data_IF_163975638345
#
_entry.id   IF_163975638345
#
_cell.length_a   1.000
_cell.length_b   1.000
_cell.length_c   1.000
_cell.angle_alpha   90.00
_cell.angle_beta   90.00
_cell.angle_gamma   90.00
#
_symmetry.space_group_name_H-M   'P 1'
#
loop_
_entity.id
_entity.type
_entity.pdbx_description
1 polymer ?
#
# COMPACT_ATOMS: atom_id res chain seq x y z
N UNK A 1 31.59 -39.64 3.52
CA UNK A 1 30.65 -39.57 2.60
C UNK A 1 29.69 -40.45 2.63
N UNK A 2 28.47 -40.36 3.57
CA UNK A 2 27.47 -40.65 3.48
C UNK A 2 26.71 -40.99 5.03
N UNK A 3 25.77 -39.55 4.87
CA UNK A 3 24.71 -39.26 5.93
C UNK A 3 23.71 -38.05 5.38
N UNK A 4 23.40 -38.60 4.00
CA UNK A 4 21.97 -38.11 3.22
C UNK A 4 21.01 -38.74 2.62
N UNK A 5 20.39 -40.00 3.70
CA UNK A 5 19.96 -40.96 3.52
C UNK A 5 18.59 -40.74 4.59
N UNK A 6 18.56 -38.87 4.56
CA UNK A 6 17.26 -38.55 5.10
C UNK A 6 15.98 -39.26 4.39
N UNK A 7 15.78 -40.06 4.84
CA UNK A 7 14.61 -41.29 4.72
C UNK A 7 13.57 -40.68 5.39
N UNK A 8 12.96 -39.41 4.03
CA UNK A 8 11.54 -38.80 4.45
C UNK A 8 10.72 -40.42 4.73
N UNK A 9 10.23 -40.93 5.58
CA UNK A 9 9.91 -42.09 6.75
C UNK A 9 8.26 -41.67 6.33
N UNK A 10 7.85 -41.41 5.80
CA UNK A 10 6.12 -40.79 5.90
C UNK A 10 5.83 -42.02 5.93
N UNK A 11 5.79 -42.47 7.48
CA UNK A 11 4.53 -43.68 8.51
C UNK A 11 3.69 -42.81 7.50
N UNK A 12 2.82 -44.37 7.29
CA UNK A 12 1.39 -44.75 6.80
C UNK A 12 0.78 -44.05 7.42
N UNK A 13 -0.36 -42.70 6.36
CA UNK A 13 -1.22 -41.66 6.77
C UNK A 13 -2.16 -41.72 7.41
N UNK A 14 -2.45 -43.06 8.26
CA UNK A 14 -3.40 -43.82 8.76
C UNK A 14 -3.71 -43.14 10.15
N UNK A 15 -5.28 -42.61 9.46
CA UNK A 15 -5.74 -41.25 10.70
C UNK A 15 -5.05 -39.66 10.29
N UNK A 16 -5.41 -39.34 9.16
CA UNK A 16 -5.93 -37.93 9.20
C UNK A 16 -6.82 -37.61 10.35
N UNK A 17 -6.36 -36.70 11.26
CA UNK A 17 -7.24 -36.50 12.19
C UNK A 17 -8.14 -35.49 11.50
N UNK A 18 -9.56 -35.65 11.64
CA UNK A 18 -10.31 -34.34 11.52
C UNK A 18 -9.74 -33.32 12.13
N UNK A 19 -9.83 -32.15 11.47
CA UNK A 19 -9.65 -30.23 11.50
C UNK A 19 -10.38 -29.85 12.74
N UNK A 20 -10.05 -29.27 14.34
CA UNK A 20 -10.79 -29.28 14.72
C UNK A 20 -11.68 -28.17 14.68
N UNK A 21 -13.10 -28.54 14.85
CA UNK A 21 -14.24 -27.26 14.59
C UNK A 21 -14.11 -26.00 14.80
N UNK A 22 -13.62 -25.60 15.45
CA UNK A 22 -12.70 -24.26 16.09
C UNK A 22 -11.75 -23.71 14.48
N UNK A 23 -11.27 -24.49 14.48
CA UNK A 23 -10.15 -24.16 13.32
C UNK A 23 -10.77 -23.55 12.03
N UNK A 24 -11.85 -25.10 11.47
CA UNK A 24 -12.89 -24.72 10.62
C UNK A 24 -13.72 -23.10 10.68
N UNK A 25 -13.97 -22.80 11.61
CA UNK A 25 -14.69 -21.63 12.28
C UNK A 25 -13.85 -20.02 11.90
N UNK A 26 -12.42 -20.31 12.38
CA UNK A 26 -11.68 -19.38 12.07
C UNK A 26 -11.59 -19.13 10.59
N UNK A 27 -11.10 -20.50 10.03
CA UNK A 27 -10.97 -20.06 8.31
C UNK A 27 -11.60 -19.96 7.71
N UNK A 28 -13.33 -19.99 8.29
CA UNK A 28 -14.31 -19.26 7.26
C UNK A 28 -14.45 -17.73 7.59
N UNK A 29 -14.33 -17.45 8.43
CA UNK A 29 -14.01 -16.36 9.09
C UNK A 29 -13.02 -15.85 8.43
N UNK A 30 -11.80 -15.62 8.17
CA UNK A 30 -10.54 -15.36 7.61
C UNK A 30 -11.31 -15.19 5.62
N UNK A 31 -11.87 -16.00 5.41
CA UNK A 31 -12.15 -16.36 3.67
C UNK A 31 -13.23 -15.32 4.13
N UNK A 32 -14.17 -15.07 4.53
CA UNK A 32 -15.45 -14.02 4.70
C UNK A 32 -14.49 -12.55 5.06
N UNK A 33 -13.98 -12.43 5.87
CA UNK A 33 -13.12 -11.24 5.89
C UNK A 33 -12.24 -10.67 4.17
N UNK A 34 -11.47 -11.42 3.94
CA UNK A 34 -10.97 -11.28 2.80
C UNK A 34 -11.77 -10.80 1.69
N UNK A 35 -12.95 -12.01 1.27
CA UNK A 35 -13.89 -11.15 0.35
C UNK A 35 -14.72 -9.78 0.33
N UNK A 36 -15.08 -9.48 1.41
CA UNK A 36 -15.13 -8.40 2.07
C UNK A 36 -14.48 -7.29 1.67
N UNK A 37 -13.32 -7.56 2.65
CA UNK A 37 -11.76 -6.58 1.85
C UNK A 37 -11.82 -6.55 0.43
N UNK A 38 -11.60 -7.30 -0.16
CA UNK A 38 -11.79 -7.45 -1.88
C UNK A 38 -13.08 -6.62 -2.81
N UNK A 39 -14.58 -6.96 -1.80
CA UNK A 39 -15.40 -6.09 -2.41
C UNK A 39 -15.26 -4.36 -2.09
N UNK A 40 -15.10 -4.28 -0.51
CA UNK A 40 -14.64 -2.88 -0.53
C UNK A 40 -14.05 -2.08 -1.38
N UNK A 41 -12.94 -3.00 -1.84
CA UNK A 41 -11.98 -2.46 -2.84
C UNK A 41 -12.37 -1.81 -4.35
N UNK A 42 -13.43 -3.14 -4.82
CA UNK A 42 -13.97 -2.59 -5.77
C UNK A 42 -15.26 -1.48 -5.70
N UNK A 43 -15.89 -1.42 -4.53
CA UNK A 43 -16.95 -0.02 -4.42
C UNK A 43 -16.19 1.47 -4.55
N UNK A 44 -15.14 1.26 -3.71
CA UNK A 44 -14.26 2.33 -2.92
C UNK A 44 -12.99 3.22 -4.03
N UNK A 45 -13.37 2.79 -5.13
CA UNK A 45 -11.79 2.45 -6.20
C UNK A 45 -11.38 4.45 -5.50
N UNK A 46 -11.96 5.19 -5.71
CA UNK A 46 -11.66 6.46 -5.16
C UNK A 46 -10.75 7.03 -4.11
N UNK A 47 -11.07 5.92 -3.22
CA UNK A 47 -10.52 5.98 -1.80
C UNK A 47 -9.25 4.81 -1.28
N UNK A 48 -8.94 4.22 -2.45
CA UNK A 48 -7.66 3.49 -2.58
C UNK A 48 -5.94 3.39 -2.02
N UNK A 49 -5.99 4.72 -2.13
CA UNK A 49 -4.93 5.33 -1.45
C UNK A 49 -4.16 5.25 -0.28
N UNK A 50 -5.95 5.33 0.48
CA UNK A 50 -5.75 5.71 1.91
C UNK A 50 -6.04 3.89 2.66
N UNK A 51 -6.88 3.52 2.06
CA UNK A 51 -7.04 1.89 1.86
C UNK A 51 -6.06 1.07 2.44
N UNK A 52 -5.07 1.40 0.95
CA UNK A 52 -3.91 1.16 1.28
C UNK A 52 -2.56 1.23 2.29
N UNK A 53 -2.57 2.57 2.53
CA UNK A 53 -2.33 2.96 3.11
C UNK A 53 -2.27 2.37 4.73
N UNK A 54 -3.29 2.50 4.95
CA UNK A 54 -3.98 1.89 7.06
C UNK A 54 -3.94 0.56 6.39
N UNK A 55 -3.82 -0.20 5.53
CA UNK A 55 -3.46 -2.04 5.17
C UNK A 55 -2.05 -1.98 5.88
N UNK A 56 -1.47 -1.32 4.63
CA UNK A 56 0.44 -1.70 5.02
C UNK A 56 0.45 -1.09 6.56
N UNK A 57 0.22 -0.19 7.23
CA UNK A 57 0.37 -0.05 8.34
C UNK A 57 -0.29 -1.02 9.42
N UNK A 58 -1.06 -1.49 9.01
CA UNK A 58 -1.89 -2.71 10.54
C UNK A 58 -0.63 -3.72 10.00
N UNK A 59 -0.78 -4.28 8.88
CA UNK A 59 0.44 -5.13 8.35
C UNK A 59 1.87 -5.13 9.06
N UNK A 60 2.37 -3.84 9.39
CA UNK A 60 3.47 -3.47 9.59
C UNK A 60 3.26 -3.76 11.10
N UNK A 61 2.56 -2.96 11.80
CA UNK A 61 2.16 -3.55 13.41
C UNK A 61 1.69 -4.92 13.72
N UNK A 62 1.15 -5.57 13.10
CA UNK A 62 1.16 -7.33 13.60
C UNK A 62 2.71 -8.20 13.42
N UNK A 63 3.07 -7.49 11.95
CA UNK A 63 4.70 -7.93 11.90
C UNK A 63 6.05 -7.40 12.89
N UNK A 64 5.02 -6.22 14.00
CA UNK A 64 6.26 -5.42 14.41
C UNK A 64 6.03 -6.38 16.50
N UNK A 65 4.44 -6.13 16.36
CA UNK A 65 3.88 -6.75 17.73
C UNK A 65 3.39 -7.73 18.27
N UNK A 66 3.39 -8.76 16.95
CA UNK A 66 2.47 -9.77 17.35
C UNK A 66 4.00 -11.25 16.87
N UNK A 67 4.40 -11.38 15.57
CA UNK A 67 5.14 -12.06 15.08
C UNK A 67 6.92 -11.88 15.85
N UNK A 68 7.69 -10.61 16.18
CA UNK A 68 8.36 -10.49 16.56
C UNK A 68 9.05 -10.79 17.96
N UNK A 69 7.74 -10.62 19.04
CA UNK A 69 8.08 -11.22 20.16
C UNK A 69 8.04 -12.52 20.03
N UNK A 70 6.70 -13.03 19.99
CA UNK A 70 6.53 -14.57 19.56
C UNK A 70 7.64 -14.83 19.18
N UNK A 71 8.37 -14.65 17.72
CA UNK A 71 9.42 -15.48 17.34
C UNK A 71 11.20 -15.21 18.52
N UNK A 72 10.93 -14.12 18.89
CA UNK A 72 11.92 -14.54 19.95
C UNK A 72 11.91 -15.14 21.23
N UNK A 73 10.71 -15.04 21.80
CA UNK A 73 10.07 -16.25 22.51
C UNK A 73 10.94 -17.33 22.55
N UNK A 74 9.98 -18.04 21.32
CA UNK A 74 10.01 -19.50 21.17
C UNK A 74 11.96 -19.61 20.78
N UNK A 75 12.80 -18.77 19.95
CA UNK A 75 13.71 -18.74 19.85
C UNK A 75 14.86 -18.75 21.09
N UNK A 76 14.23 -18.04 22.19
CA UNK A 76 15.10 -18.35 23.01
C UNK A 76 14.77 -19.82 24.14
N UNK A 77 13.87 -20.30 23.87
CA UNK A 77 13.30 -21.53 24.50
C UNK A 77 13.52 -22.56 23.66
N UNK A 78 13.69 -22.84 22.25
CA UNK A 78 14.21 -23.71 21.57
C UNK A 78 16.15 -23.89 21.62
N UNK A 79 16.37 -22.68 22.42
CA UNK A 79 18.32 -22.48 22.05
C UNK A 79 18.55 -22.04 20.67
N UNK A 80 17.54 -21.31 19.73
CA UNK A 80 18.25 -20.83 18.47
C UNK A 80 18.53 -19.64 18.51
N UNK A 81 19.91 -19.04 18.22
CA UNK A 81 20.88 -18.07 18.48
C UNK A 81 20.14 -16.58 18.04
N UNK A 82 19.50 -15.73 18.67
CA UNK A 82 18.90 -14.49 18.04
C UNK A 82 19.50 -14.22 16.61
N UNK A 83 20.93 -14.09 16.52
CA UNK A 83 21.29 -13.75 15.25
C UNK A 83 20.62 -14.74 13.91
N UNK A 84 20.44 -15.92 14.35
CA UNK A 84 19.42 -16.74 13.03
C UNK A 84 18.06 -16.23 12.91
N UNK A 85 17.50 -15.56 13.72
CA UNK A 85 16.30 -14.89 13.63
C UNK A 85 16.51 -13.77 12.68
N UNK A 86 17.55 -12.33 12.98
CA UNK A 86 17.68 -11.62 12.16
C UNK A 86 18.23 -11.41 10.71
N UNK A 87 18.70 -13.15 10.13
CA UNK A 87 19.59 -13.69 9.14
C UNK A 87 18.14 -14.24 8.53
N UNK A 88 16.97 -15.10 9.13
CA UNK A 88 16.08 -15.58 8.51
C UNK A 88 14.90 -14.11 8.51
N UNK A 89 14.61 -13.07 8.89
CA UNK A 89 14.05 -12.51 8.59
C UNK A 89 14.30 -11.35 7.33
N UNK A 90 16.35 -11.08 7.71
CA UNK A 90 16.97 -10.60 6.13
C UNK A 90 16.30 -10.87 5.18
N UNK A 91 16.74 -12.53 4.95
CA UNK A 91 16.22 -13.33 4.03
C UNK A 91 15.01 -13.75 3.51
N UNK A 92 13.29 -13.46 4.16
CA UNK A 92 12.57 -13.20 3.94
C UNK A 92 12.58 -12.02 3.24
N UNK A 93 12.72 -10.85 4.26
CA UNK A 93 12.53 -9.35 3.13
C UNK A 93 13.55 -9.15 1.75
N UNK A 94 14.72 -9.77 1.42
CA UNK A 94 15.35 -9.91 0.19
C UNK A 94 14.48 -10.51 -0.80
N UNK A 95 14.24 -11.89 -0.48
CA UNK A 95 13.14 -12.94 -1.36
C UNK A 95 12.13 -12.01 -2.17
N UNK A 96 11.21 -11.19 -1.38
CA UNK A 96 10.07 -10.86 -1.63
C UNK A 96 10.76 -9.32 -2.18
N UNK A 97 11.71 -8.51 -1.86
CA UNK A 97 12.52 -7.78 -2.56
C UNK A 97 12.79 -8.04 -4.09
N UNK A 98 13.39 -8.70 -4.06
CA UNK A 98 13.98 -9.66 -5.38
C UNK A 98 12.64 -9.56 -6.53
N UNK A 99 11.29 -10.70 -5.89
CA UNK A 99 10.53 -10.31 -6.59
C UNK A 99 9.79 -9.42 -6.99
N UNK A 100 9.74 -8.25 -6.05
CA UNK A 100 8.77 -6.93 -5.99
C UNK A 100 9.64 -6.17 -7.27
N UNK A 101 11.07 -5.96 -6.97
CA UNK A 101 12.00 -5.07 -7.65
C UNK A 101 12.27 -5.53 -9.59
N UNK A 102 11.92 -6.53 -9.39
CA UNK A 102 11.23 -6.99 -11.40
C UNK A 102 10.35 -6.19 -11.91
N UNK A 103 9.50 -6.30 -10.82
CA UNK A 103 7.65 -5.58 -11.05
C UNK A 103 7.91 -3.77 -11.13
N UNK A 104 8.59 -2.92 -10.23
CA UNK A 104 8.92 -1.79 -10.68
C UNK A 104 9.48 -1.42 -11.79
N UNK A 105 9.16 -1.94 -13.04
CA UNK A 105 9.86 -0.89 -14.07
C UNK A 105 8.90 0.29 -14.15
N UNK A 106 9.56 1.57 -13.37
CA UNK A 106 8.76 3.04 -13.19
C UNK A 106 9.90 3.51 -14.30
N UNK A 107 8.33 3.61 -15.18
CA UNK A 107 8.87 4.85 -16.44
C UNK A 107 10.22 5.09 -16.79
N UNK A 108 10.39 6.09 -15.45
CA UNK A 108 11.01 6.99 -15.34
C UNK A 108 12.30 7.27 -15.47
N UNK A 109 13.68 6.37 -16.16
CA UNK A 109 14.73 5.83 -16.69
C UNK A 109 14.53 5.69 -18.19
N UNK A 110 13.83 6.40 -18.67
CA UNK A 110 13.89 6.71 -20.08
C UNK A 110 15.18 7.84 -20.41
N UNK A 111 16.41 7.28 -20.73
CA UNK A 111 17.76 8.22 -21.20
C UNK A 111 16.67 9.07 -22.05
N UNK A 112 17.43 10.06 -21.58
CA UNK A 112 16.81 11.55 -23.17
C UNK A 112 17.56 11.15 -23.99
N UNK A 113 15.89 11.05 -24.99
CA UNK A 113 15.80 10.63 -26.50
C UNK A 113 17.24 11.50 -27.27
N UNK A 114 18.15 11.02 -27.60
CA UNK A 114 19.15 10.98 -28.48
C UNK A 114 18.58 10.22 -29.33
N UNK A 115 18.42 10.92 -30.95
CA UNK A 115 18.43 10.32 -31.97
C UNK A 115 17.13 9.34 -32.31
N UNK A 116 16.23 9.68 -33.35
CA UNK A 116 15.30 8.60 -33.95
C UNK A 116 15.72 7.73 -34.97
N UNK A 117 15.96 7.03 -34.30
CA UNK A 117 16.07 5.20 -35.23
C UNK A 117 14.66 4.69 -34.79
N UNK A 118 14.00 4.05 -35.50
CA UNK A 118 12.76 3.18 -35.42
C UNK A 118 13.85 1.49 -35.56
N UNK A 119 14.25 0.85 -34.37
CA UNK A 119 13.52 -0.30 -33.94
C UNK A 119 13.23 -1.03 -33.42
N UNK A 120 12.06 -1.47 -32.96
CA UNK A 120 11.91 -2.74 -31.88
C UNK A 120 10.68 -2.49 -31.79
N UNK A 121 9.19 -2.88 -31.99
CA UNK A 121 8.19 -3.25 -31.66
C UNK A 121 8.27 -4.28 -30.36
N UNK A 122 8.92 -5.15 -30.76
CA UNK A 122 9.21 -6.46 -30.23
C UNK A 122 9.42 -6.02 -28.87
N UNK A 123 10.36 -4.89 -28.21
CA UNK A 123 11.04 -4.67 -26.83
C UNK A 123 10.08 -3.96 -26.12
N UNK A 124 9.50 -3.40 -26.39
CA UNK A 124 8.07 -2.74 -26.13
C UNK A 124 6.61 -4.20 -25.90
N UNK A 125 7.17 -5.09 -25.98
CA UNK A 125 6.00 -6.33 -25.95
C UNK A 125 6.54 -6.95 -24.86
N UNK A 126 7.89 -7.25 -24.98
CA UNK A 126 8.35 -7.75 -24.09
C UNK A 126 8.34 -7.46 -22.41
N UNK A 127 8.67 -5.87 -22.80
CA UNK A 127 8.50 -5.10 -21.32
C UNK A 127 7.57 -4.92 -20.63
N UNK A 128 6.61 -4.88 -21.34
CA UNK A 128 4.88 -5.35 -21.20
C UNK A 128 3.91 -6.24 -20.45
N UNK A 129 4.80 -7.46 -21.22
CA UNK A 129 4.66 -8.60 -20.41
C UNK A 129 5.34 -9.46 -19.65
N UNK A 130 6.68 -8.39 -19.54
CA UNK A 130 7.64 -8.53 -18.11
C UNK A 130 6.74 -8.05 -16.78
N UNK A 131 6.52 -6.49 -17.58
CA UNK A 131 6.10 -5.64 -16.25
C UNK A 131 4.91 -6.45 -15.87
N UNK A 132 3.94 -6.80 -16.57
CA UNK A 132 2.57 -7.27 -16.26
C UNK A 132 2.41 -8.61 -15.07
N UNK A 133 3.56 -9.54 -16.35
CA UNK A 133 3.91 -10.85 -15.36
C UNK A 133 4.21 -11.06 -13.99
N UNK A 134 5.47 -10.21 -13.64
CA UNK A 134 6.02 -9.98 -12.29
C UNK A 134 5.27 -8.95 -11.64
N UNK A 135 4.72 -7.61 -11.76
CA UNK A 135 4.27 -7.12 -10.49
C UNK A 135 3.21 -7.22 -10.07
N UNK A 136 2.00 -7.93 -10.85
CA UNK A 136 0.27 -8.18 -10.05
C UNK A 136 0.67 -9.80 -9.78
N UNK A 137 1.16 -10.49 -10.46
CA UNK A 137 1.19 -12.26 -10.33
C UNK A 137 1.99 -12.64 -9.17
N UNK A 138 3.25 -12.20 -9.33
CA UNK A 138 4.22 -12.50 -8.21
C UNK A 138 3.36 -11.57 -6.65
N UNK A 139 2.93 -10.78 -6.57
CA UNK A 139 2.51 -9.81 -5.24
C UNK A 139 1.51 -11.14 -5.21
N UNK A 140 0.82 -11.59 -6.23
CA UNK A 140 -0.76 -12.27 -5.78
C UNK A 140 -0.39 -13.87 -5.39
N UNK A 141 0.91 -14.31 -5.70
CA UNK A 141 1.09 -15.22 -5.10
C UNK A 141 2.09 -15.53 -4.35
N UNK A 142 2.19 -14.38 -3.57
CA UNK A 142 3.22 -13.78 -2.46
C UNK A 142 2.25 -13.59 -1.59
N UNK A 143 1.19 -13.11 -1.70
CA UNK A 143 -0.26 -13.05 -0.68
C UNK A 143 -0.56 -14.35 -0.63
N UNK A 144 -1.19 -15.62 -1.47
CA UNK A 144 -1.63 -16.80 -1.22
C UNK A 144 -0.25 -17.51 -0.29
N UNK A 145 0.60 -17.62 -0.75
CA UNK A 145 1.35 -18.43 0.05
C UNK A 145 1.73 -17.47 1.69
N UNK A 146 1.77 -16.41 1.87
CA UNK A 146 1.85 -15.98 3.42
C UNK A 146 0.18 -16.53 3.79
N UNK A 147 -0.63 -16.35 3.79
CA UNK A 147 -1.85 -16.12 3.89
C UNK A 147 -1.67 -18.10 4.18
N UNK A 148 -1.13 -19.16 3.58
CA UNK A 148 -1.07 -20.69 3.77
C UNK A 148 -0.46 -20.54 5.36
N UNK A 149 0.68 -19.77 5.47
CA UNK A 149 1.50 -19.80 6.46
C UNK A 149 0.78 -19.48 7.84
N UNK A 150 -0.40 -18.23 7.36
CA UNK A 150 -1.20 -17.29 8.52
C UNK A 150 -2.30 -18.71 8.79
N UNK A 151 -2.96 -19.52 7.83
CA UNK A 151 -3.44 -20.83 7.91
C UNK A 151 -2.64 -21.82 8.96
N UNK A 152 -1.33 -22.51 8.50
CA UNK A 152 -0.86 -23.10 9.18
C UNK A 152 -0.30 -22.87 10.91
N UNK A 153 -0.61 -21.14 11.41
CA UNK A 153 -0.40 -20.49 12.47
C UNK A 153 -1.70 -21.09 13.40
N UNK A 154 -2.75 -20.56 12.07
CA UNK A 154 -4.31 -20.92 12.98
C UNK A 154 -4.53 -22.62 13.60
N UNK A 155 -4.02 -23.21 12.82
CA UNK A 155 -4.02 -24.83 13.23
C UNK A 155 -2.78 -24.86 14.57
N UNK A 156 -2.53 -23.84 15.27
CA UNK A 156 -1.16 -24.01 16.10
C UNK A 156 -1.64 -23.01 17.33
N UNK A 157 -2.57 -21.77 17.06
CA UNK A 157 -3.06 -21.16 17.90
C UNK A 157 -4.66 -20.99 18.18
N UNK A 158 -4.81 -21.44 19.13
CA UNK A 158 -6.58 -21.59 20.08
C UNK A 158 -6.88 -20.12 20.59
N UNK A 159 -6.20 -19.10 20.35
CA UNK A 159 -6.52 -17.65 20.87
C UNK A 159 -7.01 -16.70 20.38
N UNK A 160 -8.67 -16.33 20.59
CA UNK A 160 -9.80 -15.47 19.84
C UNK A 160 -9.11 -14.07 19.69
N UNK A 161 -7.93 -13.88 20.37
CA UNK A 161 -7.50 -12.61 20.24
C UNK A 161 -6.51 -12.78 18.61
N UNK A 162 -5.91 -13.21 18.82
CA UNK A 162 -5.10 -13.92 17.85
C UNK A 162 -5.92 -14.42 15.85
N UNK A 163 -7.63 -14.75 16.32
CA UNK A 163 -8.55 -14.69 15.08
C UNK A 163 -8.52 -13.78 14.78
N UNK A 164 -9.07 -12.58 15.77
CA UNK A 164 -9.44 -11.33 15.35
C UNK A 164 -8.39 -10.60 14.61
N UNK A 165 -7.16 -10.60 15.37
CA UNK A 165 -6.17 -9.98 14.38
C UNK A 165 -5.89 -10.50 13.17
N UNK A 166 -6.33 -11.84 12.96
CA UNK A 166 -6.15 -12.07 11.61
C UNK A 166 -7.72 -12.07 10.48
N UNK A 167 -8.52 -11.75 10.90
CA UNK A 167 -9.48 -11.75 10.68
C UNK A 167 -9.60 -10.17 9.85
N UNK A 168 -9.01 -9.21 10.67
CA UNK A 168 -8.61 -7.53 10.61
C UNK A 168 -7.62 -7.85 9.75
N UNK A 169 -6.14 -8.37 9.34
CA UNK A 169 -5.72 -8.42 8.34
C UNK A 169 -5.93 -9.15 7.12
N UNK A 170 -7.02 -10.36 7.31
CA UNK A 170 -7.19 -10.43 6.31
C UNK A 170 -8.30 -9.64 5.26
N UNK A 171 -9.50 -9.09 5.41
CA UNK A 171 -9.99 -7.82 5.00
C UNK A 171 -8.87 -6.74 4.27
N UNK A 172 -7.93 -6.40 5.19
CA UNK A 172 -6.79 -5.80 4.79
C UNK A 172 -6.04 -6.51 3.73
N UNK A 173 -5.27 -7.42 3.04
CA UNK A 173 -5.36 -8.14 2.17
C UNK A 173 -6.09 -8.64 0.91
N UNK A 174 -7.02 -8.67 1.17
CA UNK A 174 -8.47 -9.05 0.32
C UNK A 174 -8.39 -7.75 -0.36
N UNK A 175 -8.71 -6.63 0.24
CA UNK A 175 -8.79 -4.97 -0.09
C UNK A 175 -7.06 -4.60 -1.09
N UNK A 176 -5.84 -5.10 -0.73
CA UNK A 176 -4.70 -4.53 -1.53
C UNK A 176 -4.37 -6.02 -2.32
N UNK A 177 -4.85 -7.22 -2.44
CA UNK A 177 -4.89 -8.12 -3.76
C UNK A 177 -6.15 -7.83 -4.40
N UNK A 178 -7.39 -7.02 -4.36
CA UNK A 178 -7.80 -6.51 -5.34
C UNK A 178 -7.30 -5.18 -6.50
N UNK A 179 -6.57 -4.46 -5.02
CA UNK A 179 -6.35 -3.21 -5.97
C UNK A 179 -4.92 -3.57 -6.92
N UNK A 180 -3.85 -4.65 -6.59
CA UNK A 180 -3.24 -4.47 -7.08
C UNK A 180 -4.04 -5.92 -8.61
N UNK A 181 -4.58 -6.62 -8.57
CA UNK A 181 -5.18 -7.04 -9.97
C UNK A 181 -5.49 -6.06 -10.80
N UNK A 182 -6.65 -5.01 -10.42
CA UNK A 182 -7.07 -4.12 -10.76
C UNK A 182 -5.96 -3.16 -11.85
N UNK A 183 -5.68 -3.07 -11.04
CA UNK A 183 -4.58 -1.81 -11.68
C UNK A 183 -3.29 -2.88 -12.61
N UNK A 184 -3.47 -3.89 -12.68
CA UNK A 184 -2.88 -5.09 -13.61
C UNK A 184 -3.32 -5.67 -14.60
N UNK A 185 -4.74 -5.30 -14.52
CA UNK A 185 -6.36 -5.44 -15.27
C UNK A 185 -6.29 -6.63 -15.36
N UNK A 186 -6.19 -7.61 -14.29
CA UNK A 186 -6.39 -8.98 -14.13
C UNK A 186 -7.86 -9.52 -13.67
N UNK A 187 -8.29 -11.17 -13.94
CA UNK A 187 -9.30 -10.88 -13.52
C UNK A 187 -8.83 -11.61 -12.16
N UNK A 188 -10.05 -10.54 -11.06
CA UNK A 188 -9.99 -10.78 -9.47
C UNK A 188 -10.25 -12.22 -9.08
N UNK A 189 -11.47 -12.77 -9.62
CA UNK A 189 -12.18 -13.95 -9.20
C UNK A 189 -10.97 -15.00 -8.89
N UNK A 190 -10.37 -16.20 -9.89
CA UNK A 190 -9.49 -16.84 -9.62
C UNK A 190 -8.38 -16.16 -8.77
N UNK A 191 -8.04 -15.41 -8.89
CA UNK A 191 -7.07 -14.96 -7.38
C UNK A 191 -7.36 -15.10 -6.23
N UNK A 192 -8.70 -14.34 -5.91
CA UNK A 192 -9.78 -14.39 -4.86
C UNK A 192 -9.71 -16.11 -4.39
N UNK A 193 -10.31 -16.73 -5.09
CA UNK A 193 -10.52 -17.80 -4.90
C UNK A 193 -9.38 -18.79 -4.15
N UNK A 194 -8.10 -18.53 -4.78
CA UNK A 194 -7.25 -19.31 -4.44
C UNK A 194 -6.19 -18.48 -3.21
N UNK A 195 -6.66 -17.17 -2.80
CA UNK A 195 -6.25 -16.78 -1.73
C UNK A 195 -7.18 -17.25 -0.45
N UNK A 196 -8.91 -17.25 -0.60
CA UNK A 196 -9.51 -18.33 0.10
C UNK A 196 -8.97 -19.15 0.53
N UNK A 197 -8.62 -20.39 -0.24
CA UNK A 197 -8.75 -21.37 -0.20
C UNK A 197 -7.27 -21.58 0.64
N UNK A 198 -6.28 -20.90 0.32
CA UNK A 198 -4.73 -20.97 0.92
C UNK A 198 -4.79 -21.21 2.77
N UNK A 199 -5.25 -20.44 3.61
CA UNK A 199 -5.46 -20.72 5.09
C UNK A 199 -5.40 -22.04 4.91
N UNK A 200 -6.59 -22.60 4.43
CA UNK A 200 -7.51 -24.12 5.05
C UNK A 200 -6.08 -25.42 4.66
N UNK A 201 -5.49 -24.85 3.26
CA UNK A 201 -4.03 -25.30 2.74
C UNK A 201 -3.32 -25.67 3.99
N UNK A 202 -3.01 -24.37 4.33
CA UNK A 202 -2.29 -24.26 5.36
C UNK A 202 -2.38 -25.24 7.00
N UNK A 203 -3.63 -25.03 7.25
CA UNK A 203 -4.33 -25.18 8.30
C UNK A 203 -4.35 -27.42 8.04
N UNK A 204 -4.14 -27.65 6.69
CA UNK A 204 -3.81 -28.99 6.25
C UNK A 204 -2.87 -29.72 6.58
N UNK A 205 -1.83 -28.76 6.07
CA UNK A 205 -0.16 -28.67 6.24
C UNK A 205 -0.01 -29.04 7.60
N UNK A 206 -0.23 -27.92 8.12
CA UNK A 206 0.19 -28.16 9.60
C UNK A 206 -0.18 -29.06 10.49
N UNK A 207 -1.62 -29.67 9.64
CA UNK A 207 -2.02 -31.18 10.78
C UNK A 207 -1.22 -32.76 10.41
N UNK A 208 -0.57 -32.16 8.76
CA UNK A 208 0.12 -33.13 8.33
C UNK A 208 1.58 -33.19 8.49
N UNK A 209 2.16 -32.66 9.13
CA UNK A 209 3.41 -32.14 9.47
C UNK A 209 3.49 -31.59 10.89
N UNK A 210 4.32 -32.17 11.49
CA UNK A 210 4.40 -31.01 12.52
C UNK A 210 6.14 -30.74 13.36
N UNK A 211 5.88 -29.11 12.76
CA UNK A 211 7.68 -28.63 12.80
C UNK A 211 8.40 -28.61 13.88
N UNK A 212 9.29 -29.51 13.48
CA UNK A 212 10.44 -29.18 14.86
C UNK A 212 10.37 -27.63 15.60
N UNK A 213 10.39 -28.21 16.65
CA UNK A 213 10.30 -26.75 17.56
C UNK A 213 11.01 -25.58 17.39
N UNK A 214 12.76 -25.92 16.69
CA UNK A 214 13.62 -25.64 16.44
C UNK A 214 13.47 -24.63 15.10
N UNK A 215 12.93 -25.06 14.06
CA UNK A 215 12.31 -24.07 12.80
C UNK A 215 11.11 -23.00 12.95
N UNK A 216 9.63 -23.37 13.87
CA UNK A 216 8.87 -22.40 14.32
C UNK A 216 9.43 -20.99 14.49
N UNK A 217 10.40 -20.85 15.34
CA UNK A 217 10.98 -19.31 15.11
C UNK A 217 11.69 -18.81 14.03
N UNK A 218 11.96 -20.10 13.49
CA UNK A 218 13.01 -19.22 12.03
C UNK A 218 12.03 -19.19 11.29
N UNK A 219 11.01 -19.64 10.79
CA UNK A 219 9.74 -19.86 9.73
C UNK A 219 8.87 -18.11 10.31
N UNK A 220 8.63 -17.89 11.49
CA UNK A 220 7.92 -17.24 11.80
C UNK A 220 8.95 -15.58 11.70
N UNK A 221 10.39 -15.55 12.12
CA UNK A 221 11.30 -14.79 11.68
C UNK A 221 11.14 -14.33 10.15
N UNK A 222 11.28 -15.41 9.56
CA UNK A 222 11.44 -14.97 7.41
C UNK A 222 9.75 -14.59 7.25
N UNK A 223 8.71 -14.97 8.08
CA UNK A 223 7.46 -14.03 7.41
C UNK A 223 7.45 -12.85 7.85
N UNK A 224 8.08 -12.61 9.25
CA UNK A 224 7.94 -11.09 9.98
C UNK A 224 9.07 -10.23 8.56
N UNK A 225 9.79 -10.65 8.47
CA UNK A 225 10.98 -9.75 7.11
C UNK A 225 9.76 -9.92 5.91
N UNK A 226 9.22 -11.10 5.41
CA UNK A 226 8.02 -10.88 4.18
C UNK A 226 7.01 -9.89 4.30
N UNK A 227 6.75 -9.49 5.32
CA UNK A 227 5.60 -8.75 6.31
C UNK A 227 6.08 -7.08 6.06
N UNK A 228 7.08 -7.24 6.84
CA UNK A 228 7.95 -6.16 6.56
C UNK A 228 8.51 -4.94 5.08
N UNK A 229 8.38 -6.28 4.56
CA UNK A 229 8.79 -5.64 3.17
C UNK A 229 7.80 -5.05 2.15
N UNK A 230 6.09 -6.19 2.14
CA UNK A 230 5.23 -6.01 1.88
C UNK A 230 4.67 -4.42 2.29
N UNK A 231 4.89 -4.31 3.75
CA UNK A 231 4.20 -3.26 4.51
C UNK A 231 4.63 -1.93 3.66
N UNK A 232 6.50 -2.03 3.72
CA UNK A 232 6.99 -0.98 3.50
C UNK A 232 6.35 -0.62 1.39
N UNK A 233 6.38 -1.14 0.68
CA UNK A 233 6.33 -1.24 -0.62
C UNK A 233 4.58 -0.71 -0.53
N UNK A 234 3.74 -1.42 0.07
CA UNK A 234 2.33 -0.97 -0.19
C UNK A 234 2.57 0.57 0.49
N UNK A 235 3.09 0.74 1.66
CA UNK A 235 3.03 2.44 2.04
C UNK A 235 3.50 3.41 1.27
N UNK A 236 4.93 3.04 0.44
CA UNK A 236 5.57 3.56 -0.51
C UNK A 236 4.60 3.94 -2.04
N UNK A 237 3.69 2.88 -1.96
CA UNK A 237 2.72 3.45 -3.27
C UNK A 237 1.70 3.87 -2.89
N UNK A 238 1.39 3.70 -1.94
CA UNK A 238 0.22 4.57 -0.63
C UNK A 238 0.96 6.25 -1.15
N UNK A 239 1.89 6.52 -0.64
CA UNK A 239 2.43 7.73 -1.01
C UNK A 239 3.17 8.74 -1.84
N UNK A 240 3.59 7.40 -2.97
CA UNK A 240 3.72 8.31 -4.50
C UNK A 240 2.51 8.49 -5.19
N UNK A 241 1.31 8.25 -4.99
CA UNK A 241 -0.13 8.29 -5.61
C UNK A 241 -0.48 9.76 -4.47
N UNK A 242 0.08 9.97 -3.67
CA UNK A 242 0.15 11.71 -3.24
C UNK A 242 0.84 12.61 -3.47
N UNK A 243 1.76 12.68 -4.36
CA UNK A 243 2.36 13.74 -5.65
C UNK A 243 1.47 14.18 -6.15
N UNK A 244 0.44 13.88 -6.53
CA UNK A 244 -1.06 14.19 -7.31
C UNK A 244 -1.85 14.83 -6.66
N UNK A 245 -1.17 14.93 -5.37
CA UNK A 245 -2.02 16.34 -4.21
C UNK A 245 -3.32 17.02 -4.09
N UNK A 246 -3.77 15.04 -3.53
CA UNK A 246 -4.72 14.89 -2.72
C UNK A 246 -4.77 14.21 -1.35
N UNK A 247 -3.62 13.80 -0.85
CA UNK A 247 -4.24 13.22 0.66
C UNK A 247 -4.26 14.76 1.74
N UNK A 248 -5.08 14.73 2.13
CA UNK A 248 -5.24 15.25 3.16
C UNK A 248 -4.48 15.05 4.51
N UNK A 249 -3.31 15.41 5.46
CA UNK A 249 -2.92 15.40 6.32
C UNK A 249 -3.65 14.51 7.28
N UNK A 250 -5.09 14.77 7.44
CA UNK A 250 -6.30 13.79 8.20
C UNK A 250 -5.59 12.37 7.94
N UNK A 251 -5.74 12.13 6.74
CA UNK A 251 -5.80 10.66 6.33
C UNK A 251 -4.77 9.73 6.62
N UNK A 252 -3.05 10.74 6.44
CA UNK A 252 -2.41 10.05 7.62
C UNK A 252 -2.78 9.68 8.98
N UNK A 253 -2.92 11.05 9.48
CA UNK A 253 -2.92 10.79 11.27
C UNK A 253 -4.62 9.58 11.35
N UNK A 254 -5.53 9.35 10.69
CA UNK A 254 -6.27 8.31 10.55
C UNK A 254 -5.61 7.03 10.48
N UNK A 255 -5.01 6.95 9.48
CA UNK A 255 -4.05 5.59 9.20
C UNK A 255 -3.10 5.20 10.44
N UNK A 256 -2.32 5.95 11.08
CA UNK A 256 -1.17 6.33 11.97
C UNK A 256 -2.22 6.16 13.51
N UNK A 257 -3.17 6.60 13.51
CA UNK A 257 -4.12 6.00 14.75
C UNK A 257 -5.11 4.72 14.36
N UNK A 258 -5.55 4.64 13.68
CA UNK A 258 -5.89 3.08 13.52
C UNK A 258 -4.50 2.07 13.99
N UNK A 259 -3.46 2.52 13.38
CA UNK A 259 -2.08 1.61 13.54
C UNK A 259 -2.02 1.75 15.14
N UNK A 260 -1.75 2.67 15.67
CA UNK A 260 -1.75 2.93 17.27
C UNK A 260 -2.96 2.00 18.01
N UNK A 261 -3.91 2.52 17.63
CA UNK A 261 -5.12 1.85 18.70
C UNK A 261 -5.41 0.10 18.43
N UNK A 262 -4.88 -0.68 16.95
CA UNK A 262 -4.93 -1.72 17.00
C UNK A 262 -3.65 -2.26 17.50
N UNK A 263 -2.43 -1.81 17.64
CA UNK A 263 -0.94 -2.01 18.46
C UNK A 263 -1.38 -1.94 20.02
N UNK A 264 -1.94 -0.93 20.96
CA UNK A 264 -2.16 -0.87 21.80
C UNK A 264 -3.38 -1.90 22.41
N UNK A 265 -3.87 -2.31 21.58
CA UNK A 265 -5.09 -3.26 21.81
C UNK A 265 -4.57 -5.09 21.94
N UNK A 266 -3.06 -5.38 20.86
CA UNK A 266 -2.42 -6.32 21.02
C UNK A 266 -2.12 -6.14 22.39
N UNK A 267 -0.81 -5.12 22.37
CA UNK A 267 0.27 -4.79 23.64
C UNK A 267 -0.93 -5.37 24.87
N UNK A 268 -2.30 -4.97 24.90
CA UNK A 268 -3.38 -4.83 26.27
C UNK A 268 -3.81 -6.53 26.54
N UNK A 269 -3.93 -7.06 25.04
CA UNK A 269 -4.06 -8.48 25.42
C UNK A 269 -3.07 -9.58 25.71
N UNK A 270 -1.88 -9.13 25.77
CA UNK A 270 -0.66 -9.75 25.89
C UNK A 270 -0.72 -9.56 27.49
N UNK A 271 -0.64 -8.31 28.08
CA UNK A 271 -0.44 -8.07 29.33
C UNK A 271 -1.62 -8.85 30.13
N UNK A 272 -3.03 -9.26 29.26
CA UNK A 272 -3.71 -9.04 30.57
C UNK A 272 -3.96 -11.56 30.53
N UNK A 273 -3.90 -12.06 29.18
CA UNK A 273 -3.57 -13.72 29.21
C UNK A 273 -2.22 -13.50 30.58
N UNK A 274 -1.21 -12.88 30.56
CA UNK A 274 0.27 -13.17 31.15
C UNK A 274 -0.16 -13.00 33.30
N UNK A 275 -1.58 -12.63 33.33
CA UNK A 275 -2.25 -12.46 34.26
C UNK A 275 -2.88 -13.85 35.33
N UNK A 276 -3.40 -14.24 34.57
CA UNK A 276 -4.02 -15.79 35.31
C UNK A 276 -3.15 -16.55 35.36
N UNK A 277 -2.22 -16.55 35.31
CA UNK A 277 -0.53 -17.39 35.91
C UNK A 277 -0.43 -17.07 37.54
N UNK A 278 -0.98 -15.87 37.95
CA UNK A 278 -0.86 -15.44 39.49
C UNK A 278 -2.33 -16.23 40.24
N UNK A 279 -3.22 -15.89 39.72
CA UNK A 279 -4.50 -16.53 40.29
C UNK A 279 -4.41 -18.26 40.42
N UNK A 280 -3.56 -19.44 39.73
CA UNK A 280 -3.34 -20.74 40.03
C UNK A 280 -2.57 -20.96 40.86
N UNK A 281 -1.66 -19.81 40.97
CA UNK A 281 -0.29 -20.12 42.04
C UNK A 281 -0.88 -19.30 43.59
N UNK A 282 -1.77 -18.64 43.40
CA UNK A 282 -2.49 -18.00 44.53
C UNK A 282 -3.72 -19.03 45.07
N UNK A 283 -4.39 -19.65 44.35
CA UNK A 283 -5.36 -20.81 44.17
C UNK A 283 -4.16 -21.82 44.79
N UNK A 284 -3.25 -22.38 44.89
CA UNK A 284 -2.15 -23.25 45.25
C UNK A 284 -1.31 -22.90 46.27
N UNK A 285 -1.46 -21.64 46.27
CA UNK A 285 -0.79 -20.94 48.14
C UNK A 285 -2.10 -20.86 49.04
N UNK A 286 -3.28 -20.52 48.76
CA UNK A 286 -4.54 -20.09 49.32
C UNK A 286 -4.64 -21.51 49.94
N UNK A 287 -4.70 -22.68 49.08
CA UNK A 287 -4.97 -24.01 49.71
C UNK A 287 -3.84 -24.56 50.28
N UNK A 288 -2.43 -23.96 50.87
CA UNK A 288 -1.26 -24.29 51.50
C UNK A 288 -1.45 -23.19 52.27
N UNK A 289 -2.56 -22.55 51.99
CA UNK A 289 -2.08 -21.22 53.56
C UNK A 289 -3.48 -21.63 54.35
N UNK A 290 -4.24 -22.18 53.86
CA UNK A 290 -5.53 -22.56 54.39
C UNK A 290 -5.39 -23.78 55.66
N UNK A 291 -4.40 -24.56 54.96
CA UNK A 291 -3.84 -25.57 55.96
C UNK A 291 -2.76 -25.18 57.00
N UNK A 292 -2.14 -23.92 56.38
CA UNK A 292 -1.32 -23.17 57.50
C UNK A 292 -2.05 -22.11 58.51
N UNK A 293 -3.40 -21.54 58.14
CA UNK A 293 -3.92 -20.64 58.85
C UNK A 293 -4.85 -20.79 60.05
N UNK A 294 -4.71 -22.55 60.22
CA UNK A 294 -5.43 -22.90 60.96
C UNK A 294 -4.01 -22.59 63.14
N UNK A 295 -2.75 -22.37 62.43
CA UNK A 295 -1.36 -22.28 62.87
C UNK A 295 -1.73 -20.70 63.91
N UNK A 296 -1.72 -20.28 63.10
CA UNK A 296 -1.58 -18.40 63.37
C UNK A 296 -2.25 -17.28 63.54
N UNK A 297 -2.97 -17.46 64.85
CA UNK A 297 -3.92 -16.72 64.81
C UNK A 297 -3.76 -15.52 66.03
N UNK A 298 -2.87 -14.13 65.37
CA UNK A 298 -1.96 -13.42 66.14
C UNK A 298 -1.94 -11.65 65.78
N UNK A 299 -2.80 -11.10 66.07
CA UNK A 299 -3.37 -9.53 65.77
C UNK A 299 -1.51 -8.68 65.81
N UNK A 300 -2.80 -7.92 64.82
CA UNK A 300 -1.74 -6.25 64.38
C UNK A 300 -1.13 -5.21 65.66
N UNK A 301 -0.77 -4.06 64.73
CA UNK A 301 -0.87 -2.93 64.43
C UNK A 301 0.30 -2.61 63.43
N UNK A 302 -0.53 -1.21 62.74
CA UNK A 302 0.31 -0.15 61.59
C UNK A 302 1.30 0.87 62.67
N UNK A 303 1.48 1.59 61.32
CA UNK A 303 0.96 3.03 60.69
C UNK A 303 0.83 3.98 59.68
N UNK A 304 0.61 4.73 59.20
CA UNK A 304 0.41 5.89 58.57
C UNK A 304 0.99 6.62 57.28
N UNK A 305 0.06 7.25 56.21
CA UNK A 305 0.75 8.13 55.26
C UNK A 305 1.52 9.35 55.36
N UNK A 306 1.67 10.14 54.74
CA UNK A 306 1.21 11.53 53.87
C UNK A 306 1.04 11.67 52.39
N UNK A 307 1.76 13.16 51.94
CA UNK A 307 0.77 13.21 50.92
C UNK A 307 1.44 13.69 50.04
N UNK A 308 0.37 13.85 48.75
CA UNK A 308 0.21 14.94 47.39
C UNK A 308 1.34 15.62 47.21
N UNK A 309 2.06 15.95 45.61
CA UNK A 309 2.37 17.24 45.24
C UNK A 309 1.84 17.40 43.94
N UNK A 310 1.28 18.72 44.04
CA UNK A 310 0.67 19.56 42.73
C UNK A 310 1.80 19.84 42.63
N UNK A 311 1.87 19.79 40.90
CA UNK A 311 2.84 21.05 39.91
C UNK A 311 2.59 21.58 38.53
N UNK A 312 1.66 22.84 38.90
CA UNK A 312 1.64 23.87 37.63
C UNK A 312 2.97 24.48 37.40
N UNK A 313 3.14 24.91 35.84
CA UNK A 313 3.60 25.45 35.69
C UNK A 313 3.73 25.81 34.36
N UNK A 314 2.86 27.22 34.00
CA UNK A 314 2.66 28.45 33.22
C UNK A 314 3.67 28.62 31.64
N UNK A 315 2.90 29.21 30.38
CA UNK A 315 3.10 29.45 29.13
C UNK A 315 4.36 30.64 29.18
N UNK A 316 4.94 30.70 27.67
CA UNK A 316 5.29 32.14 27.30
C UNK A 316 6.23 31.92 25.76
N UNK A 317 5.62 33.13 25.07
CA UNK A 317 6.18 34.00 23.58
C UNK A 317 6.11 33.31 22.49
N UNK A 318 5.70 33.84 21.85
CA UNK A 318 4.97 34.77 20.69
C UNK A 318 6.15 35.12 19.79
N UNK A 319 5.69 35.33 18.25
CA UNK A 319 6.97 35.35 17.30
C UNK A 319 7.39 36.20 16.72
N UNK A 320 8.44 36.36 15.50
CA UNK A 320 9.06 37.59 14.73
C UNK A 320 8.32 37.72 13.57
N UNK A 321 7.62 38.20 12.79
CA UNK A 321 7.06 39.19 11.05
C UNK A 321 8.28 39.01 10.36
N UNK A 322 8.23 39.05 9.08
CA UNK A 322 9.06 39.30 7.93
C UNK A 322 9.23 40.27 7.67
N UNK A 323 10.67 40.77 6.61
CA UNK A 323 11.04 41.68 6.12
C UNK A 323 10.43 41.85 4.88
N UNK A 324 10.35 43.12 3.95
CA UNK A 324 9.94 42.77 2.04
C UNK A 324 11.24 43.56 1.87
N UNK A 325 11.96 43.37 0.77
CA UNK A 325 13.23 43.81 0.24
C UNK A 325 12.37 43.60 -1.46
N UNK A 326 12.98 44.85 -2.15
CA UNK A 326 12.33 45.44 -3.37
C UNK A 326 13.48 45.04 -4.66
N UNK A 327 12.93 44.94 -5.85
CA UNK A 327 13.35 44.58 -7.10
C UNK A 327 14.46 45.37 -7.60
N UNK A 328 15.73 44.27 -8.25
CA UNK A 328 16.35 45.05 -8.77
C UNK A 328 16.12 44.75 -10.61
N UNK A 329 16.14 45.73 -11.05
CA UNK A 329 15.94 45.86 -12.71
C UNK A 329 17.34 45.41 -13.31
N UNK A 330 17.25 44.34 -14.29
CA UNK A 330 18.16 42.96 -15.76
C UNK A 330 17.53 43.80 -16.34
N UNK A 331 18.94 43.91 -16.95
CA UNK A 331 19.05 44.31 -18.42
C UNK A 331 19.24 42.85 -19.68
N UNK A 332 18.46 42.73 -20.42
CA UNK A 332 18.17 41.62 -21.28
C UNK A 332 19.82 41.71 -22.67
N UNK A 333 20.35 40.63 -22.78
CA UNK A 333 21.43 40.55 -23.75
C UNK A 333 20.97 39.61 -24.72
N UNK A 334 20.78 39.95 -25.98
CA UNK A 334 21.00 39.02 -27.57
C UNK A 334 20.96 37.51 -27.46
N UNK A 335 20.17 36.89 -28.08
CA UNK A 335 19.83 35.29 -28.41
C UNK A 335 20.85 34.53 -29.27
N UNK A 336 21.70 33.83 -28.66
CA UNK A 336 22.64 33.40 -29.39
C UNK A 336 22.23 32.03 -30.43
N UNK A 337 22.30 31.69 -31.60
CA UNK A 337 21.63 31.09 -32.37
C UNK A 337 22.14 29.20 -31.56
N UNK A 338 21.51 28.56 -31.47
CA UNK A 338 22.11 27.33 -30.67
C UNK A 338 21.43 26.48 -29.17
N UNK A 339 21.08 27.69 -28.55
CA UNK A 339 20.38 27.16 -27.22
C UNK A 339 18.69 26.76 -27.47
N UNK A 340 18.88 25.63 -26.74
CA UNK A 340 17.59 24.82 -26.51
C UNK A 340 16.59 26.15 -25.99
N UNK A 341 15.61 25.47 -26.71
CA UNK A 341 14.11 26.43 -26.44
C UNK A 341 14.09 26.87 -24.97
N UNK A 342 14.62 27.90 -24.25
CA UNK A 342 14.72 28.14 -22.79
C UNK A 342 13.20 28.04 -22.24
N UNK A 343 13.29 27.15 -21.37
CA UNK A 343 11.76 26.57 -20.77
C UNK A 343 10.88 27.44 -20.28
N UNK A 344 9.97 27.93 -21.57
CA UNK A 344 8.60 29.07 -21.41
C UNK A 344 9.15 28.91 -20.25
N UNK A 345 8.41 30.31 -19.56
CA UNK A 345 8.38 30.67 -17.86
C UNK A 345 6.84 29.86 -17.92
N UNK A 346 6.23 29.72 -16.18
CA UNK A 346 5.63 28.65 -15.99
C UNK A 346 4.13 29.99 -15.67
N UNK A 347 3.32 29.43 -16.67
CA UNK A 347 2.09 30.66 -16.71
C UNK A 347 1.43 29.88 -15.38
N UNK A 348 0.03 31.02 -14.79
CA UNK A 348 -1.39 30.75 -14.13
C UNK A 348 -2.03 30.10 -15.13
N UNK A 349 -3.16 29.45 -14.45
CA UNK A 349 -4.02 29.22 -15.26
C UNK A 349 -4.85 29.80 -16.16
N UNK A 350 -4.86 31.14 -15.31
CA UNK A 350 -5.75 31.91 -16.07
C UNK A 350 -5.03 32.78 -17.20
N UNK A 351 -3.57 33.38 -17.23
CA UNK A 351 -2.96 32.82 -18.16
C UNK A 351 -2.99 31.86 -19.51
N UNK A 352 -2.94 31.02 -19.00
CA UNK A 352 -2.98 29.70 -19.80
C UNK A 352 -3.89 29.64 -20.89
N UNK A 353 -5.47 29.69 -19.84
CA UNK A 353 -6.58 30.19 -20.45
C UNK A 353 -6.76 31.61 -21.59
N UNK A 354 -6.19 32.32 -21.16
CA UNK A 354 -6.15 33.55 -22.13
C UNK A 354 -4.88 33.55 -23.04
N UNK A 355 -3.96 32.78 -23.34
CA UNK A 355 -3.26 32.56 -24.06
C UNK A 355 -3.79 31.88 -25.20
N UNK A 356 -4.23 30.50 -24.57
CA UNK A 356 -5.11 29.48 -25.67
C UNK A 356 -6.53 30.50 -26.46
N UNK A 357 -7.39 31.35 -25.52
CA UNK A 357 -8.29 31.97 -26.43
C UNK A 357 -7.93 33.19 -26.63
N UNK A 358 -6.69 34.13 -26.94
CA UNK A 358 -6.40 34.79 -27.63
C UNK A 358 -5.34 34.41 -29.03
N UNK A 359 -5.31 32.74 -28.85
CA UNK A 359 -4.88 32.27 -30.22
C UNK A 359 -3.23 32.71 -29.52
N UNK A 360 -2.39 32.77 -28.81
CA UNK A 360 -0.87 33.19 -28.52
C UNK A 360 -0.82 31.28 -28.28
N UNK A 361 -1.41 30.85 -27.41
CA UNK A 361 -0.61 29.32 -27.43
C UNK A 361 -1.82 28.47 -28.59
N UNK A 362 -1.75 27.59 -29.25
CA UNK A 362 -2.12 26.17 -29.75
C UNK A 362 -2.09 25.12 -29.12
N UNK A 363 -3.37 24.39 -29.30
CA UNK A 363 -3.71 22.78 -28.46
C UNK A 363 -2.52 22.26 -28.39
N UNK A 364 -1.49 22.21 -29.89
CA UNK A 364 -0.28 21.20 -29.63
C UNK A 364 0.90 21.93 -28.55
N UNK A 365 0.75 22.98 -29.24
CA UNK A 365 2.02 24.04 -28.00
C UNK A 365 1.40 23.45 -25.94
N UNK A 366 0.42 23.63 -25.64
CA UNK A 366 -0.46 23.24 -24.55
C UNK A 366 -0.06 22.05 -23.95
N UNK A 367 -0.50 21.12 -25.31
CA UNK A 367 -0.06 19.61 -25.08
C UNK A 367 1.28 19.54 -24.79
N UNK A 368 2.25 19.56 -25.29
CA UNK A 368 3.89 19.63 -25.11
C UNK A 368 4.39 20.59 -24.12
N UNK A 369 3.80 21.34 -23.89
CA UNK A 369 4.45 22.27 -21.81
C UNK A 369 4.40 21.09 -21.12
N UNK A 370 5.71 21.32 -20.24
CA UNK A 370 6.04 20.31 -18.63
C UNK A 370 5.91 21.26 -17.67
N UNK A 371 5.17 22.20 -17.48
CA UNK A 371 4.98 22.97 -16.25
C UNK A 371 4.18 22.46 -15.44
N UNK A 372 4.04 22.60 -14.32
CA UNK A 372 3.40 21.62 -13.31
C UNK A 372 1.57 22.11 -13.64
N UNK A 373 1.68 23.53 -13.88
CA UNK A 373 0.52 24.19 -13.90
C UNK A 373 -0.82 23.73 -15.27
N UNK A 374 0.19 23.77 -16.32
CA UNK A 374 -0.42 23.35 -17.34
C UNK A 374 -0.89 21.61 -17.43
N UNK A 375 0.01 20.80 -16.73
CA UNK A 375 -0.04 19.40 -16.37
C UNK A 375 -1.29 19.23 -15.87
N UNK A 376 -1.41 20.21 -15.11
CA UNK A 376 -2.44 19.99 -13.74
C UNK A 376 -4.10 20.89 -14.26
N UNK A 377 -3.70 21.28 -15.39
CA UNK A 377 -5.16 21.73 -16.38
C UNK A 377 -6.00 20.74 -16.33
N UNK A 378 -7.51 20.66 -16.14
CA UNK A 378 -8.52 19.81 -17.20
C UNK A 378 -8.02 19.74 -18.55
N UNK A 379 -8.35 18.92 -19.00
CA UNK A 379 -8.88 19.13 -20.32
C UNK A 379 -9.64 19.80 -20.92
N UNK A 380 -10.77 19.14 -20.90
CA UNK A 380 -11.91 20.18 -20.41
C UNK A 380 -11.97 21.80 -20.52
N UNK A 381 -11.47 22.37 -19.26
CA UNK A 381 -10.55 23.92 -19.24
C UNK A 381 -9.64 24.64 -20.43
N UNK A 382 -8.84 23.84 -21.02
CA UNK A 382 -8.38 23.73 -21.93
C UNK A 382 -9.27 23.94 -23.36
N UNK A 383 -9.82 23.40 -23.72
CA UNK A 383 -10.67 22.83 -24.95
C UNK A 383 -11.36 23.82 -24.59
N UNK A 384 -12.70 24.33 -23.42
CA UNK A 384 -13.40 25.36 -23.29
C UNK A 384 -12.78 26.49 -23.67
N UNK A 385 -11.05 26.72 -23.55
CA UNK A 385 -10.55 27.80 -24.09
C UNK A 385 -10.36 28.34 -25.75
N UNK A 386 -10.32 27.38 -26.02
CA UNK A 386 -10.40 26.89 -27.69
C UNK A 386 -11.30 28.56 -28.59
N UNK A 387 -10.84 29.35 -29.40
CA UNK A 387 -11.25 30.07 -30.11
C UNK A 387 -12.86 29.46 -31.06
N UNK A 388 -13.64 29.28 -30.78
CA UNK A 388 -14.88 29.12 -31.24
C UNK A 388 -15.71 27.76 -30.64
N UNK A 389 -14.84 27.27 -29.32
CA UNK A 389 -15.26 26.16 -29.05
C UNK A 389 -16.90 26.37 -27.73
N UNK A 390 -17.26 25.86 -28.72
CA UNK A 390 -18.86 25.56 -27.34
C UNK A 390 -19.27 24.56 -26.08
N UNK A 391 -19.88 25.16 -25.72
CA UNK A 391 -20.35 23.45 -24.48
C UNK A 391 -20.59 22.15 -25.16
N UNK A 392 -21.13 21.74 -26.02
CA UNK A 392 -21.42 20.99 -26.60
C UNK A 392 -20.60 20.37 -27.69
N UNK A 393 -19.83 20.94 -28.29
CA UNK A 393 -18.43 20.78 -29.29
C UNK A 393 -17.15 19.82 -28.02
N UNK A 394 -16.95 20.26 -26.87
CA UNK A 394 -16.29 19.67 -26.08
C UNK A 394 -16.61 18.85 -25.31
N UNK A 395 -17.71 18.52 -25.26
CA UNK A 395 -18.75 17.54 -24.84
C UNK A 395 -18.68 16.18 -25.80
N UNK A 396 -18.50 16.69 -26.86
CA UNK A 396 -18.96 15.73 -28.11
C UNK A 396 -17.81 15.16 -28.86
N UNK A 397 -16.17 16.26 -28.40
CA UNK A 397 -14.76 16.17 -28.37
C UNK A 397 -14.29 15.23 -27.22
N UNK A 398 -14.22 15.21 -26.50
CA UNK A 398 -14.36 14.48 -25.19
C UNK A 398 -15.05 12.90 -25.28
N UNK A 399 -16.36 12.73 -25.92
CA UNK A 399 -17.11 11.68 -25.63
C UNK A 399 -16.19 10.34 -27.07
N UNK A 400 -16.11 11.48 -27.93
CA UNK A 400 -15.57 10.85 -29.22
C UNK A 400 -13.98 10.52 -29.01
N UNK A 401 -13.12 10.91 -28.17
CA UNK A 401 -12.11 11.02 -27.99
C UNK A 401 -11.74 9.62 -26.56
N UNK A 402 -13.14 9.26 -25.86
CA UNK A 402 -13.02 8.38 -24.22
C UNK A 402 -12.04 9.03 -23.70
N UNK A 403 -12.21 10.55 -23.01
CA UNK A 403 -11.44 11.61 -22.53
C UNK A 403 -12.56 12.12 -21.59
N UNK A 404 -12.44 10.95 -20.16
CA UNK A 404 -13.08 11.68 -18.86
C UNK A 404 -13.24 13.26 -18.41
N UNK A 405 -14.42 13.49 -17.63
CA UNK A 405 -14.29 14.90 -17.79
C UNK A 405 -13.47 15.45 -16.44
N UNK A 406 -12.99 15.16 -15.70
CA UNK A 406 -11.85 15.30 -14.60
C UNK A 406 -10.23 14.90 -15.18
N UNK A 407 -10.08 14.09 -16.38
CA UNK A 407 -8.77 14.29 -16.85
C UNK A 407 -7.85 15.12 -17.10
N UNK A 408 -6.77 15.31 -16.72
CA UNK A 408 -6.02 16.53 -16.92
C UNK A 408 -4.73 16.50 -17.79
N UNK A 409 -4.28 17.43 -18.71
CA UNK A 409 -3.42 17.56 -19.49
C UNK A 409 -2.29 16.14 -19.71
N UNK A 410 -1.84 15.94 -17.99
CA UNK A 410 -0.87 15.36 -17.92
C UNK A 410 -1.50 13.48 -18.24
N UNK A 411 -2.60 13.31 -17.77
CA UNK A 411 -3.03 12.19 -17.52
C UNK A 411 -3.24 11.33 -19.33
N UNK A 412 -3.43 12.37 -20.41
CA UNK A 412 -3.72 12.04 -21.84
C UNK A 412 -2.26 11.13 -22.85
N UNK A 413 -3.06 9.86 -23.02
CA UNK A 413 -1.91 9.25 -23.91
C UNK A 413 -2.07 9.38 -24.92
N UNK A 414 -0.85 8.98 -25.33
CA UNK A 414 -0.26 9.75 -27.01
C UNK A 414 -1.39 9.22 -28.04
N UNK A 415 -2.68 8.20 -27.72
CA UNK A 415 -3.21 8.25 -28.72
C UNK A 415 -4.37 9.03 -28.54
N UNK A 416 -4.79 9.24 -27.08
CA UNK A 416 -6.02 10.75 -26.99
C UNK A 416 -5.45 11.96 -27.44
N UNK A 417 -4.15 11.95 -27.54
CA UNK A 417 -3.15 13.49 -27.96
C UNK A 417 -3.16 13.42 -29.05
N UNK A 418 -3.43 12.58 -30.32
CA UNK A 418 -3.09 12.67 -31.67
C UNK A 418 -4.62 12.71 -31.87
N UNK A 419 -5.61 11.95 -31.36
CA UNK A 419 -7.00 12.18 -31.66
C UNK A 419 -7.38 13.53 -31.57
N UNK A 420 -7.26 13.94 -30.17
CA UNK A 420 -7.35 15.21 -30.60
C UNK A 420 -7.34 16.34 -31.05
N UNK A 421 -5.54 16.17 -31.45
CA UNK A 421 -5.21 16.87 -32.71
C UNK A 421 -5.88 17.07 -33.71
N UNK A 422 -5.81 15.97 -34.30
CA UNK A 422 -6.64 16.01 -35.83
C UNK A 422 -7.69 16.31 -35.17
N UNK A 423 -8.62 16.01 -34.41
CA UNK A 423 -10.16 16.22 -34.39
C UNK A 423 -10.39 17.93 -33.82
N UNK A 424 -9.31 18.68 -33.59
CA UNK A 424 -9.43 20.52 -33.36
C UNK A 424 -8.99 20.67 -34.73
N UNK A 425 -8.08 20.06 -35.75
CA UNK A 425 -7.29 20.27 -37.03
C UNK A 425 -8.34 20.67 -37.79
N UNK A 426 -8.90 19.45 -38.17
CA UNK A 426 -10.48 19.29 -38.54
C UNK A 426 -11.44 20.41 -39.05
N UNK A 427 -11.86 20.48 -37.06
CA UNK A 427 -12.82 21.68 -37.07
C UNK A 427 -12.45 23.62 -37.74
N UNK A 428 -10.92 23.62 -37.44
CA UNK A 428 -10.34 24.81 -37.72
C UNK A 428 -10.28 25.43 -39.57
N UNK A 429 -10.78 24.18 -40.33
CA UNK A 429 -10.81 23.96 -41.54
C UNK A 429 -11.94 25.02 -42.10
N UNK A 430 -12.94 24.45 -42.12
CA UNK A 430 -14.18 24.62 -42.76
C UNK A 430 -14.54 26.06 -42.17
N UNK A 431 -14.42 26.10 -41.07
CA UNK A 431 -14.44 28.14 -41.10
C UNK A 431 -13.91 29.09 -41.37
N UNK A 432 -12.70 28.91 -41.77
CA UNK A 432 -11.36 29.43 -42.72
C UNK A 432 -12.79 29.52 -44.41
N UNK A 433 -12.79 28.71 -44.40
CA UNK A 433 -13.38 28.41 -46.03
C UNK A 433 -14.81 29.50 -46.12
N UNK A 434 -15.82 29.29 -44.82
CA UNK A 434 -16.93 30.08 -44.67
C UNK A 434 -16.45 31.27 -44.78
N UNK A 435 -15.44 31.92 -45.01
CA UNK A 435 -15.14 33.63 -44.73
C UNK A 435 -14.60 34.28 -45.90
N UNK A 436 -14.02 33.06 -46.50
CA UNK A 436 -13.55 33.73 -48.59
C UNK A 436 -14.23 33.30 -49.35
N UNK A 437 -15.94 32.93 -48.97
CA UNK A 437 -17.22 33.12 -49.82
C UNK A 437 -17.99 34.16 -49.19
N UNK A 438 -17.70 35.06 -48.86
CA UNK A 438 -18.34 36.64 -48.66
C UNK A 438 -17.95 37.18 -49.90
N UNK A 439 -18.41 37.38 -51.01
CA UNK A 439 -17.97 38.73 -51.87
C UNK A 439 -18.14 39.56 -51.22
N UNK A 440 -16.98 40.53 -51.78
CA UNK A 440 -16.57 41.90 -51.04
C UNK A 440 -18.30 42.65 -51.76
N UNK A 441 -18.78 43.02 -50.27
CA UNK A 441 -19.84 44.39 -50.65
C UNK A 441 -19.04 45.63 -50.49
#
# INVERSE_FOLDING_TARGET
MSSWAVVWAVGPVSAVQAPRPEAVGAVLLVCVSTLVGAFLARRNSKRMSLWLAVASAMILVTALVDLAPDAWAEAAEAGVPPWALGLSAGFGFLVITYFTRRGCACPDDQPPRAGMHAPGLHRRVKQGVDAAVFGGMGTAAALTLHRAIEGAALALTASVVVVIALVVHSASEGLALAALLDIARRRLVPWLVVACLSPAVGVLTASLSPLPDRIVPILLAVVMGVLCRTAIVGMKLAAGRQEGGRLSSRHIAIAAGAAAGAGILLAGAHTLDGDDGHEEAAGGAMSAELDSAEAALTVTPAPTTPPRRRQQVHPSVLPPTPHPGSPARSTAPGRRPGQPPEAAAPLSRSELSRAVRSGRLSLTQVLQRTDPVTRQTPVRSVLSALPGATAQSVRTLLAATGIGAGEQVADLSDRQRRVLLTAVGDQASPAAAKRADRPGT
#
